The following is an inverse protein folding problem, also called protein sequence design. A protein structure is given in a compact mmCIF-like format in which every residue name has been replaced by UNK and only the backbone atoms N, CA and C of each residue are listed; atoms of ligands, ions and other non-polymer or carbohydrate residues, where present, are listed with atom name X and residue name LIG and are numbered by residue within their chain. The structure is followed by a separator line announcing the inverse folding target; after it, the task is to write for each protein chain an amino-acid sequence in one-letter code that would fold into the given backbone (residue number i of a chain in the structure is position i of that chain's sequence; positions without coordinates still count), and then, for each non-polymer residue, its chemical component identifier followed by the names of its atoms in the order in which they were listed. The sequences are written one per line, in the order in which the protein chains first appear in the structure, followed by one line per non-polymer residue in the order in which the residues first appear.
data_IF_025299948449
#
_entry.id   IF_025299948449
#
_cell.length_a   1.000
_cell.length_b   1.000
_cell.length_c   1.000
_cell.angle_alpha   90.00
_cell.angle_beta   90.00
_cell.angle_gamma   90.00
#
_symmetry.space_group_name_H-M   'P 1'
#
loop_
_entity.id
_entity.type
_entity.pdbx_description
1 polymer ?
#
# COMPACT_ATOMS: atom_id res chain seq x y z
N UNK A 1 -7.80 -0.17 -6.93
CA UNK A 1 -6.70 -0.90 -6.63
C UNK A 1 -7.18 -1.28 -5.71
N UNK A 2 -7.02 -2.86 -5.50
CA UNK A 2 -7.40 -3.85 -4.23
C UNK A 2 -6.62 -3.81 -3.17
N UNK A 3 -6.56 -3.58 -2.01
CA UNK A 3 -5.88 -3.78 -0.93
C UNK A 3 -5.37 -5.48 -0.57
N UNK A 4 -5.65 -5.95 -1.35
CA UNK A 4 -5.49 -7.71 -1.03
C UNK A 4 -4.00 -8.29 -1.11
N UNK A 5 -3.91 -8.96 -0.09
CA UNK A 5 -2.46 -9.97 0.33
C UNK A 5 -2.97 -10.63 -0.82
N UNK A 6 -1.19 -10.42 -1.70
CA UNK A 6 -1.83 -11.60 -2.82
C UNK A 6 -1.02 -12.70 -2.46
N UNK A 7 -1.60 -14.15 -3.15
CA UNK A 7 -0.62 -15.63 -2.76
C UNK A 7 0.77 -15.14 -3.69
N UNK A 8 1.75 -14.94 -3.58
CA UNK A 8 2.65 -14.47 -3.98
C UNK A 8 3.44 -16.12 -4.12
N UNK A 9 3.33 -16.84 -3.08
CA UNK A 9 4.33 -18.17 -3.17
C UNK A 9 3.84 -19.44 -4.62
N UNK A 10 2.33 -19.20 -4.50
CA UNK A 10 2.00 -19.70 -5.12
C UNK A 10 1.73 -19.12 -6.82
N UNK A 11 1.83 -18.10 -6.66
CA UNK A 11 1.68 -17.58 -8.59
C UNK A 11 3.02 -17.53 -9.04
N UNK A 12 4.24 -17.78 -7.68
CA UNK A 12 5.91 -18.01 -8.04
C UNK A 12 5.67 -19.72 -8.69
N UNK A 13 4.84 -20.29 -7.65
CA UNK A 13 5.19 -22.18 -8.48
C UNK A 13 3.76 -22.48 -9.99
N UNK A 14 3.53 -21.44 -9.84
CA UNK A 14 2.73 -21.67 -11.43
C UNK A 14 3.06 -20.81 -12.07
N UNK A 15 4.00 -20.19 -12.28
CA UNK A 15 5.32 -19.33 -13.09
C UNK A 15 6.00 -20.84 -13.57
N UNK A 16 6.43 -21.06 -12.30
CA UNK A 16 7.68 -22.31 -12.90
C UNK A 16 6.77 -23.54 -13.67
N UNK A 17 5.48 -23.92 -12.82
CA UNK A 17 4.86 -24.68 -13.80
C UNK A 17 4.60 -24.65 -15.40
N UNK A 18 4.53 -23.21 -15.64
CA UNK A 18 4.03 -22.91 -16.93
C UNK A 18 5.45 -22.67 -17.31
N UNK A 19 6.55 -23.11 -17.02
CA UNK A 19 7.47 -22.42 -17.72
C UNK A 19 8.36 -21.43 -17.88
N UNK A 20 8.28 -20.49 -17.21
CA UNK A 20 8.86 -19.15 -17.09
C UNK A 20 10.33 -18.82 -16.40
N UNK A 21 10.91 -18.61 -17.21
CA UNK A 21 12.34 -18.94 -16.80
C UNK A 21 12.67 -17.75 -15.16
N UNK A 22 11.96 -16.38 -15.62
CA UNK A 22 12.56 -15.59 -14.11
C UNK A 22 11.06 -15.09 -13.66
N UNK A 23 11.10 -15.04 -12.18
CA UNK A 23 9.84 -14.61 -11.62
C UNK A 23 10.67 -13.38 -10.73
N UNK A 24 10.20 -12.05 -11.01
CA UNK A 24 10.08 -10.64 -10.04
C UNK A 24 8.96 -10.46 -9.42
N UNK A 25 9.14 -10.44 -8.14
CA UNK A 25 8.09 -10.00 -7.39
C UNK A 25 8.35 -8.37 -6.80
N UNK A 26 7.67 -7.38 -7.47
CA UNK A 26 7.20 -5.86 -7.13
C UNK A 26 6.72 -6.09 -5.54
N UNK A 27 7.03 -6.41 -4.43
CA UNK A 27 5.96 -6.21 -3.40
C UNK A 27 6.84 -4.86 -2.57
N UNK A 28 6.47 -3.65 -3.23
CA UNK A 28 6.57 -2.52 -2.46
C UNK A 28 6.20 -2.37 -1.25
N UNK A 29 4.61 -2.84 -0.72
CA UNK A 29 4.13 -2.98 0.30
C UNK A 29 4.53 -3.97 1.42
N UNK A 30 5.37 -4.79 0.81
CA UNK A 30 5.75 -6.35 1.12
C UNK A 30 6.07 -6.56 2.85
N UNK A 31 7.13 -6.04 2.84
CA UNK A 31 8.06 -5.65 4.46
C UNK A 31 7.15 -4.56 5.00
N UNK A 32 6.84 -5.22 6.42
CA UNK A 32 6.33 -4.57 7.56
C UNK A 32 4.54 -4.83 7.52
N UNK A 33 3.85 -5.71 6.37
CA UNK A 33 2.70 -5.79 6.21
C UNK A 33 2.53 -7.19 6.47
N UNK A 34 2.78 -7.88 5.43
CA UNK A 34 2.93 -9.26 5.40
C UNK A 34 4.38 -10.39 6.12
N UNK A 35 3.73 -11.85 6.27
CA UNK A 35 5.41 -11.92 5.86
C UNK A 35 5.87 -12.45 5.29
N UNK A 36 7.41 -12.37 4.49
CA UNK A 36 8.10 -12.42 3.90
C UNK A 36 9.07 -13.21 3.94
N UNK A 37 9.63 -14.84 3.55
CA UNK A 37 10.50 -15.85 3.43
C UNK A 37 10.69 -16.26 1.73
N UNK A 38 11.72 -15.47 1.65
CA UNK A 38 12.78 -15.41 0.23
C UNK A 38 12.77 -16.76 0.00
N UNK A 39 13.11 -17.59 0.53
CA UNK A 39 13.18 -19.27 0.89
C UNK A 39 12.04 -19.57 0.37
N UNK A 40 11.25 -19.55 0.90
CA UNK A 40 9.52 -20.19 0.38
C UNK A 40 8.98 -19.53 -0.22
N UNK A 41 8.98 -18.05 -1.27
CA UNK A 41 8.48 -17.36 -2.01
C UNK A 41 9.38 -18.07 -3.34
N UNK A 42 10.47 -18.48 -3.06
CA UNK A 42 11.19 -19.16 -4.29
C UNK A 42 11.44 -18.62 -5.81
N UNK A 43 10.98 -17.03 -5.47
CA UNK A 43 11.24 -15.87 -6.78
C UNK A 43 12.56 -16.22 -7.27
N UNK A 44 13.02 -15.45 -8.15
CA UNK A 44 14.60 -15.59 -8.60
C UNK A 44 14.81 -13.61 -8.11
N UNK A 45 14.01 -12.60 -8.63
CA UNK A 45 14.18 -11.19 -7.55
C UNK A 45 13.00 -10.65 -6.82
N UNK A 46 13.37 -10.21 -5.60
CA UNK A 46 11.91 -9.53 -4.81
C UNK A 46 12.73 -8.41 -4.15
N UNK A 47 11.53 -7.29 -4.41
CA UNK A 47 11.66 -6.11 -4.47
C UNK A 47 11.08 -5.71 -3.13
N UNK A 48 11.59 -4.80 -2.15
CA UNK A 48 10.41 -4.32 -1.07
C UNK A 48 10.56 -2.70 -0.79
N UNK A 49 10.01 -1.72 -0.03
CA UNK A 49 9.94 -0.58 -0.04
C UNK A 49 10.18 -0.54 1.18
N UNK A 50 11.36 -0.29 2.13
CA UNK A 50 11.70 0.41 3.66
C UNK A 50 11.44 1.14 3.78
N UNK A 51 10.89 1.79 3.60
CA UNK A 51 10.56 3.84 3.60
C UNK A 51 8.45 3.28 4.13
N UNK A 52 7.96 2.42 3.77
CA UNK A 52 6.47 2.24 4.11
C UNK A 52 5.88 2.02 4.85
N UNK A 53 6.66 0.66 5.17
CA UNK A 53 5.96 -0.06 6.56
C UNK A 53 6.92 -0.26 7.48
N UNK A 54 7.78 -0.23 7.00
CA UNK A 54 9.55 -0.80 7.84
C UNK A 54 10.18 0.45 8.79
N UNK A 55 9.58 1.53 8.76
CA UNK A 55 9.99 2.72 9.40
C UNK A 55 11.27 3.24 9.03
N UNK A 56 11.66 3.33 7.72
CA UNK A 56 12.62 3.38 7.30
C UNK A 56 12.59 5.00 6.97
N UNK A 57 13.28 6.01 6.61
CA UNK A 57 13.54 7.29 6.25
C UNK A 57 12.97 7.10 4.70
N UNK A 58 12.46 7.92 3.53
CA UNK A 58 11.81 8.02 2.15
C UNK A 58 13.45 7.28 1.42
N UNK A 59 13.17 6.69 0.38
CA UNK A 59 13.82 6.39 -0.58
C UNK A 59 14.89 4.97 -0.18
N UNK A 60 14.39 4.49 0.93
CA UNK A 60 15.01 3.08 1.11
C UNK A 60 14.13 1.82 0.67
N UNK A 61 14.81 0.90 -0.13
CA UNK A 61 14.20 -0.50 -0.76
C UNK A 61 15.10 -1.36 -0.45
N UNK A 62 15.05 -2.37 -0.56
CA UNK A 62 16.01 -3.75 -1.15
C UNK A 62 15.89 -4.12 -2.21
N UNK A 63 16.95 -4.94 -3.09
CA UNK A 63 16.77 -5.84 -4.31
C UNK A 63 17.21 -7.39 -3.59
N UNK A 64 16.67 -8.28 -3.14
CA UNK A 64 17.04 -9.73 -3.23
C UNK A 64 17.21 -10.73 -4.24
N UNK A 65 18.30 -10.77 -4.80
CA UNK A 65 18.28 -12.09 -5.94
C UNK A 65 18.92 -13.01 -5.33
N UNK A 66 18.00 -14.39 -5.91
CA UNK A 66 18.13 -15.80 -5.82
C UNK A 66 19.56 -16.33 -6.57
N UNK A 67 20.82 -16.66 -5.79
CA UNK A 67 21.96 -17.20 -5.59
C UNK A 67 21.96 -17.99 -7.10
N UNK A 68 21.01 -18.51 -7.05
CA UNK A 68 21.07 -19.67 -8.48
C UNK A 68 20.72 -19.06 -9.53
N UNK A 69 20.24 -18.12 -9.70
CA UNK A 69 19.68 -16.86 -10.90
C UNK A 69 20.97 -16.50 -11.32
N UNK A 70 20.84 -16.81 -12.87
CA UNK A 70 22.11 -15.87 -13.39
C UNK A 70 21.08 -14.44 -13.94
N UNK A 71 22.24 -13.76 -13.07
CA UNK A 71 21.99 -12.47 -13.40
C UNK A 71 23.13 -11.85 -13.73
N UNK A 72 24.61 -11.87 -14.50
CA UNK A 72 25.46 -11.83 -14.89
C UNK A 72 25.21 -10.27 -15.57
N UNK A 73 24.10 -10.13 -16.57
CA UNK A 73 24.25 -9.28 -17.07
C UNK A 73 23.56 -7.68 -16.66
N UNK A 74 22.87 -8.20 -15.40
CA UNK A 74 22.16 -7.26 -14.45
C UNK A 74 23.24 -6.28 -13.37
N UNK A 75 22.61 -4.68 -14.41
CA UNK A 75 24.18 -3.92 -13.86
C UNK A 75 23.10 -2.78 -13.14
N UNK A 76 24.08 -1.98 -12.49
CA UNK A 76 23.53 -1.06 -11.45
C UNK A 76 23.07 -0.39 -12.46
N UNK A 77 21.99 0.66 -12.49
CA UNK A 77 21.76 1.89 -13.79
C UNK A 77 22.88 3.25 -13.96
N UNK A 78 23.02 3.22 -12.97
CA UNK A 78 24.43 4.31 -12.85
C UNK A 78 25.50 3.51 -13.03
N UNK A 79 26.72 3.87 -13.94
CA UNK A 79 27.57 3.51 -13.85
C UNK A 79 28.27 4.04 -12.99
N UNK A 80 29.69 3.29 -12.41
CA UNK A 80 30.69 3.92 -11.27
C UNK A 80 31.72 3.54 -11.31
N UNK A 81 32.41 3.30 -10.88
CA UNK A 81 33.76 2.79 -10.49
C UNK A 81 34.19 1.12 -10.52
N UNK A 82 32.88 0.84 -10.01
CA UNK A 82 32.83 -0.42 -10.21
C UNK A 82 32.06 -1.02 -10.96
N UNK A 83 31.52 -0.86 -12.02
CA UNK A 83 31.11 -1.32 -13.88
C UNK A 83 31.63 -2.63 -13.63
N UNK A 84 30.90 -3.52 -13.83
CA UNK A 84 31.27 -5.23 -14.36
C UNK A 84 31.64 -5.81 -13.13
N UNK A 85 31.64 -5.36 -11.97
CA UNK A 85 32.23 -6.30 -10.89
C UNK A 85 31.02 -7.20 -10.50
N UNK A 86 30.37 -7.14 -10.83
CA UNK A 86 28.86 -7.44 -10.67
C UNK A 86 27.84 -6.64 -9.18
N UNK A 87 26.39 -6.97 -9.57
CA UNK A 87 25.62 -6.12 -8.87
C UNK A 87 25.87 -5.55 -7.73
N UNK A 88 25.94 -6.63 -6.90
CA UNK A 88 26.38 -5.92 -5.54
C UNK A 88 27.44 -5.28 -5.49
N UNK A 89 28.49 -4.93 -5.98
CA UNK A 89 29.60 -4.40 -5.70
C UNK A 89 29.29 -2.87 -6.41
N UNK A 90 28.79 -2.94 -7.53
CA UNK A 90 28.20 -1.84 -8.34
C UNK A 90 27.14 -0.69 -7.54
N UNK A 91 26.53 -1.54 -7.06
CA UNK A 91 25.20 -0.78 -6.36
C UNK A 91 25.88 -0.46 -4.61
N UNK A 92 27.18 -0.90 -4.20
CA UNK A 92 27.68 -0.27 -3.13
C UNK A 92 28.27 0.81 -2.96
N UNK A 93 29.00 1.45 -4.01
CA UNK A 93 29.63 2.84 -4.09
C UNK A 93 29.15 3.44 -5.68
N UNK A 94 27.80 4.06 -5.71
CA UNK A 94 27.90 5.12 -7.26
C UNK A 94 27.91 6.33 -7.09
N UNK A 95 28.88 6.68 -6.58
CA UNK A 95 29.42 7.76 -6.28
C UNK A 95 28.69 8.76 -5.31
N UNK A 96 29.48 9.80 -5.32
CA UNK A 96 29.48 10.86 -4.52
C UNK A 96 27.40 10.73 -3.93
N UNK A 97 26.99 11.13 -2.63
CA UNK A 97 25.48 10.97 -3.01
C UNK A 97 25.15 10.89 -1.03
N UNK A 98 24.58 10.77 -1.07
CA UNK A 98 23.40 10.79 0.50
C UNK A 98 22.89 9.67 0.85
N UNK A 99 23.84 8.84 1.66
CA UNK A 99 23.96 7.16 2.11
C UNK A 99 23.56 7.21 3.55
N UNK A 100 22.77 8.67 4.03
CA UNK A 100 22.85 8.29 5.50
C UNK A 100 21.24 7.58 5.38
N UNK A 101 20.44 7.54 4.73
CA UNK A 101 18.87 6.57 4.88
C UNK A 101 19.23 5.66 5.12
N UNK A 102 20.54 4.79 4.22
CA UNK A 102 20.68 3.14 4.92
C UNK A 102 21.28 2.88 5.71
N UNK A 103 21.94 4.07 6.21
CA UNK A 103 22.77 3.75 7.60
C UNK A 103 21.78 3.34 8.54
N UNK A 104 20.47 4.25 8.66
CA UNK A 104 19.11 4.07 9.65
C UNK A 104 18.78 2.48 9.99
N UNK A 105 18.94 1.70 9.52
CA UNK A 105 18.55 0.59 8.74
C UNK A 105 18.57 -0.30 10.03
N UNK A 106 19.49 -0.40 10.71
CA UNK A 106 20.18 -0.97 12.01
C UNK A 106 19.16 -0.49 12.97
N UNK A 107 19.27 0.82 13.20
CA UNK A 107 18.30 1.72 14.44
C UNK A 107 16.79 1.35 13.92
N UNK A 108 16.82 1.01 12.73
CA UNK A 108 15.32 1.05 12.57
C UNK A 108 14.74 -0.35 13.40
N UNK A 109 15.52 -1.52 13.16
CA UNK A 109 15.64 -2.83 13.68
C UNK A 109 15.10 -2.78 15.24
N UNK A 110 15.91 -1.39 16.00
CA UNK A 110 16.30 -1.59 16.87
C UNK A 110 14.72 -1.00 17.86
N UNK A 111 14.64 0.07 16.94
CA UNK A 111 13.01 0.81 17.21
C UNK A 111 11.75 -0.16 16.79
N UNK A 112 11.69 -0.75 15.79
CA UNK A 112 10.41 -2.32 16.07
C UNK A 112 10.80 -3.13 17.23
N UNK A 113 11.65 -3.37 17.49
CA UNK A 113 12.00 -4.35 18.90
C UNK A 113 11.24 -3.32 20.10
N UNK A 114 11.12 -2.18 20.00
CA UNK A 114 10.59 -1.41 21.34
C UNK A 114 9.15 -1.80 21.29
N UNK A 115 8.16 -1.87 20.04
CA UNK A 115 7.15 -2.40 20.23
C UNK A 115 6.81 -3.70 21.10
N UNK A 116 5.70 -3.98 21.73
CA UNK A 116 5.14 -5.33 22.01
C UNK A 116 4.85 -6.53 20.86
N UNK A 117 5.30 -7.73 20.70
CA UNK A 117 6.07 -8.61 19.91
C UNK A 117 6.84 -7.78 18.63
N UNK A 118 7.30 -6.75 18.80
CA UNK A 118 8.01 -6.18 17.27
C UNK A 118 7.47 -6.40 15.98
N UNK A 119 7.56 -6.70 15.05
CA UNK A 119 7.24 -6.09 13.62
C UNK A 119 5.74 -7.52 13.55
N UNK A 120 5.88 -8.24 14.11
CA UNK A 120 4.67 -9.27 14.41
C UNK A 120 3.96 -9.09 14.94
N UNK A 121 3.73 -8.00 16.14
CA UNK A 121 2.64 -6.94 16.99
C UNK A 121 2.32 -5.94 16.40
N UNK A 122 2.97 -5.34 15.48
CA UNK A 122 2.70 -4.55 14.71
C UNK A 122 1.99 -4.38 13.56
N UNK A 123 1.88 -6.03 12.67
CA UNK A 123 1.14 -6.55 11.59
C UNK A 123 -0.27 -6.72 12.49
N UNK A 124 -0.09 -7.51 13.37
CA UNK A 124 -0.96 -7.78 13.93
C UNK A 124 -2.03 -6.53 14.02
N UNK A 125 -2.13 -5.92 15.17
CA UNK A 125 -2.13 -4.56 15.54
C UNK A 125 -2.46 -3.75 14.56
N UNK A 126 -2.07 -3.54 13.27
CA UNK A 126 -2.32 -1.99 12.05
C UNK A 126 -3.57 -3.39 11.13
N UNK A 127 -3.92 -4.68 11.31
CA UNK A 127 -4.23 -5.63 10.78
C UNK A 127 -5.80 -5.08 11.76
N UNK A 128 -5.73 -5.52 12.48
CA UNK A 128 -7.11 -5.88 13.28
C UNK A 128 -7.75 -4.23 13.56
N UNK A 129 -6.90 -3.37 13.68
CA UNK A 129 -7.56 -1.62 13.66
C UNK A 129 -7.95 -1.28 12.52
N UNK A 130 -7.45 -1.69 11.40
CA UNK A 130 -7.51 -1.48 9.81
C UNK A 130 -8.61 -1.61 9.78
N UNK A 131 -9.64 -3.17 10.03
CA UNK A 131 -10.49 -3.93 9.74
C UNK A 131 -11.82 -3.12 10.53
N UNK A 132 -11.33 -3.36 11.75
CA UNK A 132 -12.48 -2.65 12.88
C UNK A 132 -12.87 -1.15 12.55
N UNK A 133 -12.16 -0.33 11.92
CA UNK A 133 -12.23 1.11 11.29
C UNK A 133 -13.04 0.87 10.37
N UNK A 134 -12.21 -0.12 9.15
CA UNK A 134 -13.14 0.15 8.32
C UNK A 134 -14.78 -0.35 8.27
N UNK A 135 -14.80 -1.50 9.22
CA UNK A 135 -15.98 -1.91 9.07
C UNK A 135 -17.03 -0.98 10.03
N UNK A 136 -16.31 -0.23 11.06
CA UNK A 136 -16.95 0.90 11.40
C UNK A 136 -17.55 2.07 10.76
N UNK A 137 -16.39 2.33 9.44
CA UNK A 137 -17.17 3.33 8.31
C UNK A 137 -18.23 2.91 7.40
N UNK A 138 -18.49 1.79 7.25
CA UNK A 138 -18.96 0.65 6.25
C UNK A 138 -20.24 0.88 6.91
N UNK A 139 -20.23 0.27 8.01
CA UNK A 139 -21.70 0.46 8.67
C UNK A 139 -21.93 1.74 8.92
N UNK A 140 -21.62 2.68 8.95
CA UNK A 140 -21.69 4.34 9.20
C UNK A 140 -22.38 4.37 7.92
N UNK A 141 -22.10 4.35 7.02
CA UNK A 141 -22.38 4.67 5.28
C UNK A 141 -23.40 4.13 4.61
N UNK A 142 -23.41 2.52 4.96
CA UNK A 142 -24.69 1.74 4.59
C UNK A 142 -23.62 0.99 3.20
N UNK A 143 -22.41 1.32 3.44
CA UNK A 143 -21.59 0.34 2.36
C UNK A 143 -21.02 -0.50 2.52
N UNK A 144 -19.82 -1.10 1.64
CA UNK A 144 -19.29 -2.50 2.05
C UNK A 144 -17.71 -2.05 2.07
N UNK A 145 -16.76 -3.26 2.39
CA UNK A 145 -15.47 -3.33 2.14
C UNK A 145 -14.82 -3.59 0.75
N UNK A 146 -13.94 -2.98 0.04
CA UNK A 146 -13.59 -4.00 -1.01
C UNK A 146 -12.91 -5.08 -1.37
N UNK A 147 -12.77 -5.59 -0.20
CA UNK A 147 -12.43 -7.23 -0.40
C UNK A 147 -12.95 -7.65 1.11
N UNK A 148 -13.14 -9.04 1.41
CA UNK A 148 -12.75 -9.88 2.80
C UNK A 148 -11.66 -9.25 3.92
N UNK A 149 -12.31 -9.05 5.03
CA UNK A 149 -11.14 -8.57 6.17
C UNK A 149 -9.95 -9.39 6.30
N UNK A 150 -10.24 -11.00 6.05
CA UNK A 150 -9.07 -11.86 6.09
C UNK A 150 -8.50 -11.76 5.08
N UNK A 151 -8.74 -11.22 4.03
CA UNK A 151 -7.59 -10.61 2.90
C UNK A 151 -6.97 -9.34 2.72
N UNK A 152 -7.48 -8.77 3.56
CA UNK A 152 -6.66 -7.27 4.13
C UNK A 152 -5.14 -7.88 4.60
N UNK A 153 -4.28 -6.45 4.98
CA UNK A 153 -2.81 -6.47 5.69
C UNK A 153 -2.89 -5.05 6.26
N UNK A 154 -2.53 -4.44 6.54
CA UNK A 154 -2.52 -2.84 7.14
C UNK A 154 -3.14 -1.89 6.21
N UNK A 155 -3.83 -2.57 4.93
CA UNK A 155 -4.91 -0.97 4.36
C UNK A 155 -5.95 -2.04 4.06
N UNK A 156 -7.40 -1.51 4.12
CA UNK A 156 -8.84 -2.02 3.38
C UNK A 156 -9.16 -0.69 2.37
N UNK A 157 -10.16 -1.21 1.42
CA UNK A 157 -10.70 -0.29 0.74
C UNK A 157 -12.22 -0.19 1.37
N UNK A 158 -12.52 1.15 1.85
CA UNK A 158 -14.33 1.04 2.31
C UNK A 158 -14.89 2.35 1.22
N UNK A 159 -16.30 1.52 0.67
CA UNK A 159 -17.03 1.92 -0.18
C UNK A 159 -17.62 3.44 0.56
N UNK A 160 -17.47 4.29 -0.40
CA UNK A 160 -18.26 5.80 0.33
C UNK A 160 -19.81 5.97 -0.65
N UNK A 161 -20.53 6.44 0.50
CA UNK A 161 -21.49 6.70 -0.37
C UNK A 161 -21.84 7.11 -1.60
N UNK A 162 -23.00 6.29 -2.46
CA UNK A 162 -23.07 6.81 -4.08
C UNK A 162 -23.51 8.02 -4.23
N UNK A 163 -24.17 8.73 -3.34
CA UNK A 163 -24.62 10.01 -3.01
C UNK A 163 -23.65 11.05 -3.56
N UNK A 164 -23.06 11.09 -3.16
CA UNK A 164 -21.52 11.63 -3.62
C UNK A 164 -20.99 11.71 -5.11
N UNK A 165 -21.77 10.79 -6.09
CA UNK A 165 -21.58 10.94 -7.09
C UNK A 165 -20.38 10.99 -8.22
N UNK A 166 -19.59 10.20 -7.57
CA UNK A 166 -18.38 9.81 -7.70
C UNK A 166 -17.77 9.26 -9.30
N UNK A 167 -17.75 9.47 -10.28
CA UNK A 167 -18.09 8.90 -11.87
C UNK A 167 -16.87 8.68 -12.69
N UNK A 168 -15.76 9.21 -11.77
CA UNK A 168 -14.66 9.23 -13.14
C UNK A 168 -13.59 9.24 -11.39
N UNK A 169 -12.26 9.47 -12.08
CA UNK A 169 -10.57 9.77 -11.08
C UNK A 169 -10.51 11.09 -10.86
N UNK A 170 -10.69 12.13 -11.72
CA UNK A 170 -10.99 13.75 -11.39
C UNK A 170 -12.00 13.71 -10.56
N UNK A 171 -13.11 13.29 -10.31
CA UNK A 171 -13.78 13.38 -8.88
C UNK A 171 -13.48 12.53 -7.79
N UNK A 172 -12.91 11.84 -7.87
CA UNK A 172 -12.19 11.33 -6.68
C UNK A 172 -11.21 12.18 -6.12
N UNK A 173 -10.34 12.57 -6.83
CA UNK A 173 -9.07 13.71 -7.00
C UNK A 173 -10.30 14.80 -6.10
N UNK A 174 -11.02 14.88 -6.67
CA UNK A 174 -11.56 16.47 -6.11
C UNK A 174 -12.08 16.66 -4.94
N UNK A 175 -12.64 15.41 -4.57
CA UNK A 175 -13.26 14.79 -3.40
C UNK A 175 -12.38 14.58 -2.12
N UNK A 176 -10.79 14.29 -2.70
CA UNK A 176 -9.86 13.64 -1.62
C UNK A 176 -9.32 15.13 -1.52
N UNK A 177 -9.16 16.37 -2.40
CA UNK A 177 -8.68 17.86 -2.21
C UNK A 177 -9.97 18.35 -1.18
N UNK A 178 -11.09 18.44 -1.42
CA UNK A 178 -12.15 18.59 -0.46
C UNK A 178 -12.13 18.47 0.93
N UNK A 179 -12.11 17.43 1.18
CA UNK A 179 -11.75 16.40 2.44
C UNK A 179 -10.57 16.84 3.02
N UNK A 180 -9.23 17.27 2.77
CA UNK A 180 -8.20 17.48 2.94
C UNK A 180 -8.22 18.93 3.10
N UNK A 181 -8.72 19.68 2.47
CA UNK A 181 -9.11 21.60 2.30
C UNK A 181 -9.73 21.50 3.73
N UNK A 182 -10.89 21.20 3.65
CA UNK A 182 -12.07 21.94 4.50
C UNK A 182 -12.07 20.89 5.90
N UNK A 183 -11.51 19.78 5.98
CA UNK A 183 -11.78 18.99 7.45
C UNK A 183 -10.65 18.12 7.44
N UNK A 184 -9.38 18.71 6.56
CA UNK A 184 -7.71 18.37 7.34
C UNK A 184 -7.79 17.02 7.47
N UNK A 185 -8.30 15.94 6.15
CA UNK A 185 -8.57 14.73 6.31
C UNK A 185 -7.59 14.47 5.07
N UNK A 186 -6.64 13.53 5.18
CA UNK A 186 -6.13 13.26 4.09
C UNK A 186 -6.08 11.32 4.08
N UNK A 187 -6.48 11.18 2.74
CA UNK A 187 -7.26 9.63 2.68
C UNK A 187 -7.20 9.87 0.60
N UNK A 188 -6.91 8.46 0.67
CA UNK A 188 -6.87 7.92 -1.06
C UNK A 188 -8.05 7.90 -1.40
N UNK A 189 -8.62 8.53 -2.48
CA UNK A 189 -9.96 8.12 -2.97
C UNK A 189 -9.64 7.58 -4.47
N UNK A 190 -10.71 6.45 -5.02
CA UNK A 190 -10.22 6.07 -6.15
C UNK A 190 -11.52 5.78 -6.07
N UNK A 191 -12.06 5.64 -8.13
CA UNK A 191 -13.08 5.14 -9.03
C UNK A 191 -12.93 4.07 -8.94
N UNK A 192 -14.13 3.37 -9.17
CA UNK A 192 -14.35 2.36 -9.87
C UNK A 192 -15.49 1.85 -10.95
N UNK A 193 -15.11 1.93 -12.01
CA UNK A 193 -16.29 1.69 -13.07
C UNK A 193 -17.06 0.76 -12.79
N UNK A 194 -18.51 0.90 -12.96
CA UNK A 194 -19.12 -0.18 -12.91
C UNK A 194 -19.62 -0.95 -13.56
N UNK A 195 -19.87 -2.67 -13.54
CA UNK A 195 -19.63 -3.42 -14.28
C UNK A 195 -20.77 -3.60 -14.86
N UNK A 196 -20.50 -4.40 -16.24
CA UNK A 196 -21.67 -4.42 -17.03
C UNK A 196 -23.28 -5.35 -16.13
N UNK A 197 -24.39 -4.66 -16.29
CA UNK A 197 -25.48 -4.84 -15.23
C UNK A 197 -25.92 -4.43 -14.16
N UNK A 198 -24.71 -3.84 -13.36
CA UNK A 198 -25.11 -2.76 -12.32
C UNK A 198 -25.33 -1.48 -12.29
N UNK A 199 -26.78 -1.72 -11.69
CA UNK A 199 -27.90 -0.12 -12.33
C UNK A 199 -28.21 0.45 -10.60
N UNK A 200 -28.42 1.37 -10.81
CA UNK A 200 -28.55 2.69 -9.39
C UNK A 200 -27.92 1.99 -8.18
N UNK A 201 -27.42 3.03 -7.46
CA UNK A 201 -26.99 3.02 -6.46
C UNK A 201 -25.83 2.38 -5.79
N UNK A 202 -25.04 2.15 -6.80
CA UNK A 202 -23.72 1.16 -7.31
C UNK A 202 -22.66 2.07 -6.50
N UNK A 203 -21.74 1.84 -5.31
CA UNK A 203 -20.43 2.13 -4.98
C UNK A 203 -19.54 2.23 -5.92
N UNK A 204 -19.31 3.20 -6.64
CA UNK A 204 -18.23 3.81 -7.65
C UNK A 204 -17.02 4.04 -7.25
N UNK A 205 -17.14 4.94 -6.05
CA UNK A 205 -15.70 5.28 -4.87
C UNK A 205 -15.60 4.58 -4.02
N UNK A 206 -14.17 4.41 -3.97
CA UNK A 206 -13.65 3.60 -2.14
C UNK A 206 -12.06 4.77 -2.15
N UNK A 207 -12.36 5.00 -1.01
CA UNK A 207 -11.21 5.27 -0.08
C UNK A 207 -10.54 4.22 0.64
N UNK A 208 -8.93 4.12 0.24
CA UNK A 208 -7.93 3.50 0.96
C UNK A 208 -7.50 4.12 2.12
N UNK A 209 -8.28 3.63 3.39
CA UNK A 209 -7.51 3.65 4.52
C UNK A 209 -6.77 2.52 4.87
N UNK A 210 -5.72 3.14 5.81
CA UNK A 210 -4.24 2.53 6.64
C UNK A 210 -4.21 2.45 7.60
N UNK A 211 -3.44 1.59 8.13
CA UNK A 211 -3.45 1.88 10.36
C UNK A 211 -2.01 1.31 10.10
N UNK A 212 -1.09 2.42 11.25
CA UNK A 212 0.16 2.28 11.51
C UNK A 212 0.25 2.75 13.20
N UNK A 213 1.47 2.43 13.57
CA UNK A 213 1.33 2.71 15.09
C UNK A 213 1.35 4.13 15.57
N UNK A 214 1.34 5.34 14.85
CA UNK A 214 0.78 6.37 14.86
C UNK A 214 -0.62 7.24 14.58
N UNK A 215 -1.65 5.87 14.11
CA UNK A 215 -2.98 6.70 13.71
C UNK A 215 -3.57 6.43 15.47
N UNK A 216 -4.55 7.15 15.43
CA UNK A 216 -5.47 6.92 16.16
C UNK A 216 -6.79 6.59 16.00
N UNK A 217 -7.77 6.15 16.40
CA UNK A 217 -9.16 5.38 16.62
C UNK A 217 -9.93 7.16 15.97
N UNK A 218 -9.70 7.92 16.34
CA UNK A 218 -10.17 9.69 16.02
C UNK A 218 -9.70 10.48 15.12
N UNK A 219 -8.92 9.67 14.10
CA UNK A 219 -8.79 9.81 12.50
C UNK A 219 -9.48 9.35 11.79
N UNK A 220 -10.31 8.23 12.12
CA UNK A 220 -10.93 7.69 11.31
C UNK A 220 -12.67 7.93 11.71
N UNK A 221 -13.32 8.53 13.17
CA UNK A 221 -14.55 9.31 13.30
C UNK A 221 -14.25 10.37 12.47
N UNK A 222 -12.94 11.28 12.78
CA UNK A 222 -12.72 12.48 11.80
C UNK A 222 -13.27 12.39 10.53
N UNK A 223 -12.75 11.01 9.36
CA UNK A 223 -13.05 11.30 8.31
C UNK A 223 -14.60 10.80 8.21
N UNK A 224 -15.24 9.57 9.29
CA UNK A 224 -16.58 9.41 9.04
C UNK A 224 -17.75 10.96 8.96
N UNK A 225 -16.77 11.42 10.15
CA UNK A 225 -18.30 12.75 10.49
C UNK A 225 -17.61 14.20 9.44
N UNK A 226 -16.77 13.65 8.19
CA UNK A 226 -16.40 14.57 7.39
C UNK A 226 -17.50 14.50 6.35
N UNK A 227 -17.55 12.71 5.63
CA UNK A 227 -18.05 12.75 4.86
C UNK A 227 -19.70 12.12 5.26
N UNK A 228 -20.04 12.31 6.72
CA UNK A 228 -21.52 12.55 6.85
C UNK A 228 -21.96 13.94 6.53
N UNK A 229 -21.13 14.81 7.16
CA UNK A 229 -21.22 16.36 7.06
C UNK A 229 -21.78 16.71 5.28
N UNK A 230 -21.12 16.20 4.46
CA UNK A 230 -20.95 16.03 3.18
C UNK A 230 -22.19 15.11 2.38
N UNK A 231 -22.66 14.41 2.90
CA UNK A 231 -23.99 13.55 2.55
C UNK A 231 -25.51 14.62 3.30
N UNK A 232 -25.22 14.93 4.47
CA UNK A 232 -25.97 16.11 5.27
C UNK A 232 -26.17 16.79 4.52
N UNK A 233 -25.19 17.84 3.77
CA UNK A 233 -25.14 19.04 2.77
C UNK A 233 -25.81 18.72 1.32
N UNK A 234 -26.30 17.53 1.33
CA UNK A 234 -26.43 17.29 -0.30
C UNK A 234 -25.32 17.34 -1.11
N UNK A 235 -23.98 17.40 -0.69
CA UNK A 235 -22.88 17.54 -1.75
C UNK A 235 -22.52 16.55 -2.87
N UNK A 236 -22.28 16.78 -3.94
CA UNK A 236 -22.27 15.87 -5.00
C UNK A 236 -20.84 16.41 -5.76
N UNK A 237 -20.15 15.32 -6.72
CA UNK A 237 -18.89 15.58 -7.01
C UNK A 237 -19.27 16.48 -8.34
N UNK A 238 -20.71 16.10 -8.63
CA UNK A 238 -21.27 17.15 -9.76
C UNK A 238 -21.41 18.73 -9.62
N UNK A 239 -21.49 18.76 -8.47
CA UNK A 239 -21.34 20.36 -8.09
C UNK A 239 -19.92 21.14 -7.84
N UNK A 240 -18.95 20.43 -8.73
CA UNK A 240 -17.33 20.66 -7.82
C UNK A 240 -17.31 21.84 -9.56
N UNK A 241 -16.36 23.30 -9.30
CA UNK A 241 -16.18 23.71 -10.37
C UNK A 241 -15.08 23.20 -11.13
N UNK A 242 -15.45 22.26 -12.51
CA UNK A 242 -14.12 22.36 -13.27
C UNK A 242 -13.50 22.93 -13.29
N UNK A 243 -11.99 22.59 -12.87
CA UNK A 243 -10.51 23.39 -13.09
C UNK A 243 -9.94 23.16 -13.84
#
# INVERSE_FOLDING_TARGET
MPTVVIPVKELVTICREEGVDQVFVDAAHGIGCVDVDMKQIGADFYTSNLHKWFFCPPSVAFLYCKKSTNYSDLHHPVVSHEYGNGLAIESAWIGTRDYSSYLVVPKVLEFINRFEGGIEGIKKRNHEYVVEMGQMLVKAWGTRLGCPPEMCSSMVMVGLPACLGISSDHDALELRTCLRDKFGVEVPIYYRQPKDGEEGGVVTGYARISYQVYNKVEDYYKFRDAINQLVDNAFTCASLPIS
#
